data_IF_653088980600
#
_entry.id   IF_653088980600
#
_cell.length_a   1.000
_cell.length_b   1.000
_cell.length_c   1.000
_cell.angle_alpha   90.00
_cell.angle_beta   90.00
_cell.angle_gamma   90.00
#
_symmetry.space_group_name_H-M   'P 1'
#
loop_
_entity.id
_entity.type
_entity.pdbx_description
1 polymer ?
#
# COMPACT_ATOMS: atom_id res chain seq x y z
N UNK A 1 12.14 -25.41 20.20
CA UNK A 1 12.43 -25.10 19.00
C UNK A 1 11.84 -25.95 18.23
N UNK A 2 10.18 -25.89 18.22
CA UNK A 2 8.96 -27.07 17.74
C UNK A 2 8.65 -26.46 16.23
N UNK A 3 9.28 -27.09 15.11
CA UNK A 3 9.23 -27.53 13.82
C UNK A 3 7.38 -27.03 13.40
N UNK A 4 7.51 -26.39 12.64
CA UNK A 4 6.21 -25.94 11.52
C UNK A 4 6.54 -27.16 10.91
N UNK A 5 5.55 -28.07 11.20
CA UNK A 5 5.50 -29.24 10.29
C UNK A 5 5.25 -29.05 8.72
N UNK A 6 5.93 -29.29 7.90
CA UNK A 6 5.98 -30.09 6.49
C UNK A 6 4.60 -29.73 5.86
N UNK A 7 4.58 -28.55 5.66
CA UNK A 7 4.19 -27.78 4.49
C UNK A 7 4.83 -26.93 4.15
N UNK A 8 5.43 -26.70 3.44
CA UNK A 8 6.53 -25.83 2.31
C UNK A 8 5.41 -24.62 2.75
N UNK A 9 5.94 -23.12 3.53
CA UNK A 9 4.98 -22.12 2.91
C UNK A 9 4.30 -21.88 1.61
N UNK A 10 5.64 -22.30 0.80
CA UNK A 10 5.30 -22.11 -1.26
C UNK A 10 3.97 -23.24 -1.45
N UNK A 11 4.08 -23.97 -0.94
CA UNK A 11 3.14 -24.77 -1.33
C UNK A 11 1.51 -24.31 -0.62
N UNK A 12 1.73 -24.00 -0.49
CA UNK A 12 0.36 -22.77 0.54
C UNK A 12 0.05 -21.92 -0.27
N UNK A 13 1.21 -21.26 -0.48
CA UNK A 13 0.57 -19.84 -1.38
C UNK A 13 0.42 -20.51 -2.30
N UNK A 14 1.39 -21.29 -3.34
CA UNK A 14 0.92 -22.15 -4.14
C UNK A 14 -0.70 -22.51 -4.50
N UNK A 15 -0.81 -23.22 -3.51
CA UNK A 15 -2.45 -23.99 -3.75
C UNK A 15 -3.42 -22.75 -3.73
N UNK A 16 -3.12 -21.71 -3.14
CA UNK A 16 -4.15 -20.47 -2.36
C UNK A 16 -4.33 -20.11 -3.70
N UNK A 17 -2.91 -19.69 -4.38
CA UNK A 17 -3.03 -18.91 -5.59
C UNK A 17 -3.65 -19.54 -6.52
N UNK A 18 -2.98 -20.85 -7.15
CA UNK A 18 -4.10 -21.70 -7.50
C UNK A 18 -5.94 -21.28 -7.60
N UNK A 19 -6.43 -21.53 -6.51
CA UNK A 19 -7.64 -21.47 -5.86
C UNK A 19 -8.50 -20.27 -6.43
N UNK A 20 -7.79 -18.86 -6.33
CA UNK A 20 -8.12 -17.57 -6.68
C UNK A 20 -7.97 -17.56 -8.37
N UNK A 21 -7.00 -18.20 -8.99
CA UNK A 21 -6.90 -18.15 -10.26
C UNK A 21 -7.71 -18.82 -11.22
N UNK A 22 -8.30 -20.10 -10.48
CA UNK A 22 -9.70 -20.73 -10.76
C UNK A 22 -10.88 -20.05 -11.09
N UNK A 23 -10.95 -18.71 -10.08
CA UNK A 23 -12.81 -18.30 -9.54
C UNK A 23 -12.36 -16.81 -10.50
N UNK A 24 -11.48 -16.80 -11.34
CA UNK A 24 -11.10 -15.73 -12.00
C UNK A 24 -10.70 -16.08 -13.65
N UNK A 25 -10.67 -17.26 -13.93
CA UNK A 25 -9.93 -18.00 -15.12
C UNK A 25 -11.04 -17.44 -16.26
N UNK A 26 -12.61 -17.91 -15.79
CA UNK A 26 -13.21 -17.63 -17.11
C UNK A 26 -13.81 -16.35 -17.10
N UNK A 27 -13.26 -15.45 -16.73
CA UNK A 27 -13.15 -14.11 -17.23
C UNK A 27 -12.13 -13.96 -18.51
N UNK A 28 -11.00 -14.23 -18.05
CA UNK A 28 -9.77 -14.18 -18.68
C UNK A 28 -9.58 -15.00 -20.42
N UNK A 29 -10.53 -16.11 -20.43
CA UNK A 29 -10.79 -17.16 -21.04
C UNK A 29 -11.89 -16.49 -21.97
N UNK A 30 -13.09 -15.64 -21.28
CA UNK A 30 -14.22 -15.11 -22.16
C UNK A 30 -13.68 -13.83 -22.91
N UNK A 31 -12.69 -12.99 -22.18
CA UNK A 31 -12.60 -12.15 -22.67
C UNK A 31 -11.42 -11.97 -23.78
N UNK A 32 -10.54 -13.16 -23.65
CA UNK A 32 -9.92 -13.32 -24.73
C UNK A 32 -10.64 -14.25 -26.37
N UNK A 33 -11.57 -14.92 -26.13
CA UNK A 33 -12.34 -15.08 -26.69
C UNK A 33 -12.93 -14.07 -27.98
N UNK A 34 -13.71 -13.03 -27.07
CA UNK A 34 -14.23 -11.87 -27.38
C UNK A 34 -13.19 -10.93 -28.53
N UNK A 35 -12.24 -11.09 -28.19
CA UNK A 35 -11.00 -10.13 -28.42
C UNK A 35 -10.52 -10.95 -30.11
N UNK A 36 -10.39 -12.36 -30.00
CA UNK A 36 -10.10 -13.29 -30.92
C UNK A 36 -10.77 -13.16 -32.07
N UNK A 37 -12.20 -12.99 -31.83
CA UNK A 37 -13.90 -12.81 -32.23
C UNK A 37 -12.94 -11.63 -33.04
N UNK A 38 -12.79 -10.20 -32.43
CA UNK A 38 -12.77 -9.46 -33.03
C UNK A 38 -11.67 -8.94 -34.09
N UNK A 39 -10.72 -10.09 -33.44
CA UNK A 39 -9.03 -9.64 -34.62
C UNK A 39 -9.46 -10.81 -35.99
N UNK A 40 -10.59 -11.67 -36.03
CA UNK A 40 -11.13 -12.38 -37.11
C UNK A 40 -11.77 -11.52 -38.27
N UNK A 41 -12.58 -10.16 -37.04
CA UNK A 41 -13.26 -9.63 -38.04
C UNK A 41 -12.52 -7.97 -38.50
N UNK A 42 -11.57 -8.33 -37.81
CA UNK A 42 -10.49 -6.92 -38.23
C UNK A 42 -9.61 -7.36 -39.17
N UNK A 43 -9.94 -8.40 -39.99
CA UNK A 43 -8.76 -8.92 -40.64
C UNK A 43 -7.53 -8.04 -41.91
N UNK A 44 -7.63 -6.62 -41.60
CA UNK A 44 -6.57 -5.86 -42.15
C UNK A 44 -6.44 -4.98 -41.23
N UNK A 45 -6.45 -4.24 -40.04
CA UNK A 45 -6.22 -3.58 -39.42
C UNK A 45 -4.98 -4.11 -38.13
N UNK A 46 -3.95 -3.48 -38.58
CA UNK A 46 -2.23 -4.10 -37.74
C UNK A 46 -2.41 -3.05 -36.17
N UNK A 47 -3.11 -1.98 -36.12
CA UNK A 47 -2.98 -1.11 -35.58
C UNK A 47 -3.81 -1.54 -34.20
N UNK A 48 -5.24 -1.63 -34.72
CA UNK A 48 -6.49 -1.86 -33.76
C UNK A 48 -5.82 -3.35 -33.22
N UNK A 49 -5.57 -4.17 -34.50
CA UNK A 49 -5.19 -5.52 -33.94
C UNK A 49 -4.32 -5.37 -32.61
N UNK A 50 -2.84 -4.58 -32.66
CA UNK A 50 -1.71 -4.63 -31.55
C UNK A 50 -2.77 -3.75 -30.35
N UNK A 51 -3.68 -2.87 -30.59
CA UNK A 51 -4.36 -2.17 -29.58
C UNK A 51 -5.15 -3.44 -28.57
N UNK A 52 -5.81 -4.34 -29.29
CA UNK A 52 -6.51 -5.20 -28.52
C UNK A 52 -5.96 -6.16 -27.96
N UNK A 53 -4.60 -6.89 -28.52
CA UNK A 53 -3.77 -7.67 -27.89
C UNK A 53 -2.95 -6.85 -26.32
N UNK A 54 -2.42 -5.50 -26.77
CA UNK A 54 -1.73 -4.76 -25.40
C UNK A 54 -3.26 -4.48 -24.62
N UNK A 55 -4.21 -4.36 -24.63
CA UNK A 55 -5.84 -4.40 -23.97
C UNK A 55 -5.73 -5.69 -22.92
N UNK A 56 -5.31 -6.92 -23.42
CA UNK A 56 -5.28 -7.86 -22.92
C UNK A 56 -4.30 -8.47 -22.28
N UNK A 57 -3.01 -8.50 -22.71
CA UNK A 57 -2.00 -7.87 -21.35
C UNK A 57 -2.62 -6.96 -20.11
N UNK A 58 -2.20 -5.84 -20.47
CA UNK A 58 -3.09 -4.99 -19.43
C UNK A 58 -3.81 -5.81 -18.38
N UNK A 59 -4.87 -6.28 -18.97
CA UNK A 59 -5.89 -7.00 -18.20
C UNK A 59 -5.51 -8.02 -17.64
N UNK A 60 -4.93 -9.32 -18.01
CA UNK A 60 -3.68 -9.92 -17.56
C UNK A 60 -3.20 -10.09 -16.02
N UNK A 61 -2.67 -8.71 -16.63
CA UNK A 61 -1.42 -7.85 -15.41
C UNK A 61 -2.37 -7.92 -14.60
N UNK A 62 -3.66 -6.90 -14.53
CA UNK A 62 -4.15 -6.88 -13.64
C UNK A 62 -4.74 -7.58 -12.67
N UNK A 63 -5.26 -8.59 -13.16
CA UNK A 63 -5.89 -9.96 -12.54
C UNK A 63 -5.44 -10.41 -11.84
N UNK A 64 -3.48 -10.70 -12.20
CA UNK A 64 -2.58 -10.97 -11.67
C UNK A 64 -2.08 -10.77 -10.53
N UNK A 65 -2.31 -8.97 -10.17
CA UNK A 65 -2.14 -7.88 -9.52
C UNK A 65 -3.04 -8.58 -8.34
N UNK A 66 -4.31 -8.99 -8.77
CA UNK A 66 -5.84 -8.97 -7.93
C UNK A 66 -6.05 -10.34 -7.54
N UNK A 67 -5.43 -11.46 -7.75
CA UNK A 67 -5.34 -12.55 -7.56
C UNK A 67 -4.40 -12.61 -6.43
N UNK A 68 -3.03 -12.19 -6.33
CA UNK A 68 -1.54 -11.69 -5.73
C UNK A 68 -2.09 -10.95 -4.64
N UNK A 69 -2.74 -9.79 -4.39
CA UNK A 69 -3.21 -8.75 -3.39
C UNK A 69 -4.08 -9.77 -1.81
N UNK A 70 -5.80 -10.39 -2.71
CA UNK A 70 -6.09 -11.48 -2.36
C UNK A 70 -5.49 -12.43 -1.62
N UNK A 71 -4.20 -13.29 -2.21
CA UNK A 71 -3.62 -14.34 -0.84
C UNK A 71 -2.85 -13.50 0.02
N UNK A 72 -2.10 -12.36 -0.24
CA UNK A 72 -1.15 -11.56 1.09
C UNK A 72 -2.17 -11.24 1.86
N UNK A 73 -3.48 -10.93 1.66
CA UNK A 73 -4.54 -10.51 3.03
C UNK A 73 -4.76 -12.37 3.48
N UNK A 74 -4.89 -13.30 3.03
CA UNK A 74 -5.20 -14.56 3.44
C UNK A 74 -3.70 -15.09 3.96
N UNK A 75 -2.91 -14.73 3.86
CA UNK A 75 -1.24 -15.05 4.45
C UNK A 75 -0.69 -14.17 5.76
N UNK A 76 -1.52 -13.06 5.60
CA UNK A 76 -1.29 -12.18 6.95
C UNK A 76 -1.90 -12.71 8.42
N UNK A 77 -3.09 -13.32 8.18
CA UNK A 77 -3.81 -13.51 9.43
C UNK A 77 -2.68 -15.24 9.87
N UNK A 78 -2.13 -15.92 8.94
CA UNK A 78 -1.53 -16.56 9.12
C UNK A 78 -0.03 -16.92 9.57
N UNK A 79 0.39 -15.21 9.70
CA UNK A 79 2.00 -15.20 9.85
C UNK A 79 1.75 -14.42 11.31
N UNK A 80 0.24 -13.85 11.74
CA UNK A 80 -0.05 -12.99 12.82
C UNK A 80 0.61 -13.37 14.24
N UNK A 81 0.56 -14.64 14.74
CA UNK A 81 0.82 -15.37 15.94
C UNK A 81 2.54 -15.98 15.60
N UNK A 82 3.23 -15.80 14.72
CA UNK A 82 4.32 -16.32 14.50
C UNK A 82 5.41 -15.52 14.99
N UNK A 83 6.46 -16.47 15.76
CA UNK A 83 7.70 -15.97 16.49
C UNK A 83 8.67 -15.16 15.41
N UNK A 84 9.25 -13.93 15.76
CA UNK A 84 9.62 -12.90 14.75
C UNK A 84 10.94 -13.37 13.76
N UNK A 85 11.52 -14.28 14.14
CA UNK A 85 12.37 -14.69 13.32
C UNK A 85 11.76 -15.82 12.36
N UNK A 86 10.55 -16.66 12.74
CA UNK A 86 9.58 -17.09 11.69
C UNK A 86 8.85 -16.27 10.96
N UNK A 87 8.40 -15.72 11.03
CA UNK A 87 7.86 -14.38 10.65
C UNK A 87 8.28 -14.04 9.54
N UNK A 88 9.92 -13.71 9.80
CA UNK A 88 10.45 -12.95 8.85
C UNK A 88 10.85 -14.35 7.34
N UNK A 89 10.98 -15.72 7.35
CA UNK A 89 11.24 -16.47 6.96
C UNK A 89 9.93 -16.80 6.29
N UNK A 90 8.92 -16.83 6.78
CA UNK A 90 7.39 -17.38 6.01
C UNK A 90 7.38 -16.15 5.04
N UNK A 91 7.71 -14.72 5.35
CA UNK A 91 7.39 -13.43 4.13
C UNK A 91 8.19 -13.46 3.31
N UNK A 92 9.64 -14.13 3.56
CA UNK A 92 10.62 -14.40 2.26
C UNK A 92 9.73 -15.71 1.29
N UNK A 93 10.39 -16.82 2.29
CA UNK A 93 9.20 -17.81 1.01
C UNK A 93 7.85 -17.55 0.33
N UNK A 94 7.32 -16.78 1.27
CA UNK A 94 6.04 -16.36 0.35
C UNK A 94 6.07 -15.34 -0.65
N UNK A 95 7.33 -14.42 -0.46
CA UNK A 95 7.38 -13.29 -1.59
C UNK A 95 7.67 -14.67 -2.70
N UNK A 96 8.52 -15.06 -2.20
CA UNK A 96 9.39 -16.15 -3.66
C UNK A 96 8.53 -16.56 -4.54
N UNK A 97 7.55 -17.98 -3.69
CA UNK A 97 6.37 -18.09 -4.37
C UNK A 97 5.64 -17.34 -5.23
N UNK A 98 5.20 -16.18 -4.61
CA UNK A 98 4.13 -15.59 -4.74
C UNK A 98 4.66 -15.29 -6.42
N UNK A 99 6.28 -14.69 -6.63
CA UNK A 99 6.52 -13.72 -7.83
C UNK A 99 6.54 -15.40 -8.48
N UNK A 100 6.91 -16.41 -8.11
CA UNK A 100 7.11 -17.25 -9.06
C UNK A 100 5.69 -17.54 -9.80
N UNK A 101 4.54 -18.00 -9.12
CA UNK A 101 2.77 -18.20 -9.45
C UNK A 101 2.77 -17.07 -10.18
N UNK A 102 2.93 -16.08 -10.10
CA UNK A 102 2.56 -14.69 -10.91
C UNK A 102 3.24 -14.75 -12.63
N UNK A 103 4.57 -14.89 -12.69
CA UNK A 103 5.38 -15.28 -13.85
C UNK A 103 4.27 -16.51 -14.55
N UNK A 104 4.51 -17.70 -13.81
CA UNK A 104 3.63 -18.87 -14.42
C UNK A 104 2.17 -18.42 -14.77
N UNK A 105 1.83 -17.64 -14.17
CA UNK A 105 0.07 -17.43 -14.83
C UNK A 105 0.16 -16.05 -15.82
N UNK A 106 1.04 -15.39 -15.68
CA UNK A 106 1.34 -14.85 -16.78
C UNK A 106 1.56 -15.33 -18.04
N UNK A 107 2.57 -16.31 -17.72
CA UNK A 107 3.11 -16.90 -19.28
C UNK A 107 2.25 -17.71 -19.33
N UNK A 108 1.17 -18.51 -19.15
CA UNK A 108 0.18 -19.45 -19.43
C UNK A 108 -0.96 -18.42 -20.04
N UNK A 109 -1.15 -17.67 -19.03
CA UNK A 109 -2.09 -16.56 -19.96
C UNK A 109 -2.21 -15.63 -20.73
N UNK A 110 -0.70 -15.42 -21.61
CA UNK A 110 -0.18 -14.64 -22.74
C UNK A 110 0.74 -15.52 -24.01
N UNK A 111 0.39 -16.68 -23.41
CA UNK A 111 1.35 -18.14 -24.56
C UNK A 111 0.47 -17.72 -26.23
N UNK A 112 -0.66 -17.37 -26.17
CA UNK A 112 -1.50 -17.22 -27.79
C UNK A 112 -1.23 -15.82 -28.30
N UNK A 113 -0.33 -14.81 -27.68
CA UNK A 113 -0.77 -13.30 -27.96
C UNK A 113 0.93 -13.36 -28.95
N UNK A 114 0.70 -12.25 -29.88
CA UNK A 114 1.62 -11.97 -31.02
C UNK A 114 2.69 -10.90 -30.36
N UNK A 115 3.37 -11.44 -29.37
CA UNK A 115 4.71 -10.83 -28.57
C UNK A 115 5.28 -9.55 -29.41
N UNK A 116 5.38 -9.55 -30.58
CA UNK A 116 6.31 -8.75 -31.24
C UNK A 116 5.43 -7.43 -32.12
N UNK A 117 4.29 -7.63 -31.83
CA UNK A 117 3.43 -6.65 -32.44
C UNK A 117 3.53 -5.19 -31.90
N UNK A 118 4.07 -4.37 -31.97
CA UNK A 118 4.10 -3.03 -32.38
C UNK A 118 2.90 -2.50 -31.62
N UNK A 119 2.54 -1.63 -30.79
CA UNK A 119 1.14 -0.98 -30.29
C UNK A 119 2.01 0.31 -29.40
N UNK A 120 0.97 1.47 -29.90
CA UNK A 120 1.40 2.87 -29.55
C UNK A 120 0.71 2.71 -28.71
N UNK A 121 1.12 3.35 -27.80
CA UNK A 121 0.09 3.53 -26.21
C UNK A 121 0.47 5.29 -25.91
N UNK A 122 -0.67 5.99 -25.55
CA UNK A 122 -0.61 6.96 -25.03
C UNK A 122 -0.14 7.33 -23.86
N UNK A 123 0.37 7.83 -23.47
CA UNK A 123 0.98 8.12 -21.99
C UNK A 123 1.14 9.94 -21.59
N UNK A 124 -0.23 10.25 -21.97
CA UNK A 124 -0.84 11.81 -21.89
C UNK A 124 0.00 12.67 -22.80
N UNK A 125 1.06 13.07 -22.31
CA UNK A 125 1.18 14.02 -23.78
C UNK A 125 1.87 13.91 -24.77
N UNK A 126 2.80 12.13 -24.70
CA UNK A 126 3.38 11.68 -25.71
C UNK A 126 3.04 9.92 -25.94
N UNK A 127 3.00 9.62 -27.15
CA UNK A 127 3.44 8.48 -27.47
C UNK A 127 4.26 7.34 -27.16
N UNK A 128 4.46 6.43 -26.57
CA UNK A 128 5.23 5.18 -26.67
C UNK A 128 5.19 4.18 -27.77
N UNK A 129 6.33 3.45 -28.66
CA UNK A 129 5.71 2.22 -29.31
C UNK A 129 6.26 1.20 -28.38
N UNK A 130 5.49 0.53 -28.51
CA UNK A 130 5.94 -0.91 -27.30
C UNK A 130 5.76 -1.94 -28.06
N UNK A 131 6.30 -3.11 -27.72
CA UNK A 131 5.79 -3.88 -28.34
C UNK A 131 5.04 -5.06 -27.39
N UNK A 132 3.83 -6.19 -27.46
CA UNK A 132 3.34 -6.65 -26.70
C UNK A 132 3.93 -7.36 -25.40
N UNK A 133 5.11 -7.66 -26.14
CA UNK A 133 6.31 -8.67 -25.15
C UNK A 133 6.22 -7.09 -23.82
N UNK A 134 7.12 -6.27 -24.49
CA UNK A 134 6.83 -4.87 -23.36
C UNK A 134 6.57 -4.75 -22.63
N UNK A 135 4.93 -4.62 -23.17
CA UNK A 135 3.76 -3.92 -22.17
C UNK A 135 3.83 -4.79 -20.82
N UNK A 136 3.61 -6.86 -21.48
CA UNK A 136 3.29 -7.63 -20.35
C UNK A 136 4.59 -7.93 -19.40
N UNK A 137 5.82 -7.50 -19.91
CA UNK A 137 6.88 -7.62 -19.06
C UNK A 137 7.21 -6.29 -18.17
N UNK A 138 6.72 -5.03 -18.06
CA UNK A 138 6.42 -3.90 -17.76
C UNK A 138 5.22 -3.83 -16.82
N UNK A 139 4.02 -4.75 -16.79
CA UNK A 139 3.33 -4.70 -15.80
C UNK A 139 3.43 -6.20 -14.53
N UNK A 140 4.46 -7.34 -15.40
CA UNK A 140 4.45 -8.19 -14.47
C UNK A 140 5.58 -7.52 -13.46
N UNK A 141 6.41 -7.04 -13.94
CA UNK A 141 7.67 -5.97 -13.00
C UNK A 141 6.84 -4.97 -11.77
N UNK A 142 5.77 -4.67 -12.16
CA UNK A 142 5.33 -3.63 -11.66
C UNK A 142 4.82 -4.20 -10.63
N UNK A 143 3.46 -5.29 -10.96
CA UNK A 143 2.96 -6.30 -10.10
C UNK A 143 3.44 -6.61 -9.01
N UNK A 144 4.82 -7.44 -9.46
CA UNK A 144 5.75 -8.01 -8.65
C UNK A 144 6.21 -7.04 -7.66
N UNK A 145 7.08 -5.65 -8.14
CA UNK A 145 7.53 -4.50 -7.24
C UNK A 145 6.55 -4.05 -6.49
N UNK A 146 5.56 -3.94 -6.59
CA UNK A 146 4.22 -3.88 -5.56
C UNK A 146 3.85 -4.72 -4.23
N UNK A 147 3.62 -6.30 -4.64
CA UNK A 147 3.87 -7.20 -3.75
C UNK A 147 4.84 -6.98 -2.72
N UNK A 148 6.04 -7.28 -3.49
CA UNK A 148 7.04 -6.68 -2.92
C UNK A 148 7.15 -5.80 -1.56
N UNK A 149 6.92 -4.54 -2.06
CA UNK A 149 6.73 -3.10 -1.09
C UNK A 149 6.08 -4.05 -0.37
N UNK A 150 4.49 -4.43 -0.42
CA UNK A 150 3.37 -5.07 0.31
C UNK A 150 3.71 -5.52 1.77
N UNK A 151 4.59 -6.82 1.36
CA UNK A 151 5.75 -7.86 2.20
C UNK A 151 6.60 -7.40 2.81
N UNK A 152 7.39 -6.23 2.29
CA UNK A 152 7.99 -5.36 3.12
C UNK A 152 7.53 -4.66 4.33
N UNK A 153 6.44 -3.88 3.81
CA UNK A 153 5.66 -2.99 4.51
C UNK A 153 5.36 -3.88 5.85
N UNK A 154 4.47 -5.07 5.49
CA UNK A 154 4.03 -6.22 6.52
C UNK A 154 5.13 -6.59 7.91
N UNK A 155 6.44 -6.84 7.17
CA UNK A 155 7.65 -7.18 7.97
C UNK A 155 7.81 -5.81 9.11
N UNK A 156 7.79 -4.93 8.49
CA UNK A 156 7.80 -3.46 9.24
C UNK A 156 7.00 -3.33 10.23
N UNK A 157 5.65 -3.49 9.76
CA UNK A 157 4.28 -3.43 10.80
C UNK A 157 4.79 -4.49 12.19
N UNK A 158 4.79 -5.80 11.31
CA UNK A 158 4.86 -6.93 12.63
C UNK A 158 6.56 -6.19 13.34
N UNK A 159 7.36 -6.12 12.86
CA UNK A 159 9.10 -5.44 13.65
C UNK A 159 8.23 -4.44 15.06
N UNK A 160 7.57 -3.23 14.31
CA UNK A 160 7.26 -2.60 15.03
C UNK A 160 6.15 -2.54 16.12
N UNK A 161 5.75 -3.88 15.77
CA UNK A 161 4.28 -4.00 17.09
C UNK A 161 4.97 -4.55 18.04
N UNK A 162 6.21 -5.64 18.04
CA UNK A 162 7.29 -6.49 18.90
C UNK A 162 8.32 -5.63 18.97
N UNK A 163 8.58 -4.45 19.03
CA UNK A 163 9.21 -3.02 19.55
C UNK A 163 8.69 -2.99 20.98
N UNK A 164 9.52 -2.96 22.15
CA UNK A 164 8.64 -1.98 23.00
C UNK A 164 8.68 -0.74 23.22
N UNK A 165 7.26 -0.29 23.22
CA UNK A 165 6.60 1.13 23.41
C UNK A 165 7.24 1.88 24.80
N UNK A 166 7.30 2.94 25.18
CA UNK A 166 7.27 3.51 26.23
C UNK A 166 6.49 4.21 26.91
N UNK A 167 6.17 4.08 28.11
CA UNK A 167 5.42 4.89 29.13
C UNK A 167 5.08 6.21 28.30
N UNK A 168 6.16 7.04 28.18
CA UNK A 168 6.53 8.53 27.68
C UNK A 168 5.36 8.36 25.73
N UNK A 169 5.79 7.31 25.74
CA UNK A 169 4.83 7.34 24.10
C UNK A 169 3.38 7.49 24.44
N UNK A 170 3.15 6.22 25.51
CA UNK A 170 1.13 6.25 25.72
C UNK A 170 1.07 7.61 26.29
N UNK A 171 1.73 8.36 26.75
CA UNK A 171 1.35 9.68 27.38
C UNK A 171 1.00 10.64 26.41
N UNK A 172 2.04 11.21 25.51
CA UNK A 172 1.70 12.08 23.80
C UNK A 172 1.22 11.15 22.56
N UNK A 173 0.66 9.99 23.28
CA UNK A 173 0.09 8.93 21.89
C UNK A 173 -1.72 9.45 22.55
N UNK A 174 -2.09 9.51 23.80
CA UNK A 174 -3.04 10.06 24.26
C UNK A 174 -3.59 11.74 23.98
N UNK A 175 -2.57 12.44 24.62
CA UNK A 175 -2.32 14.04 23.81
C UNK A 175 -3.06 14.06 22.44
N UNK A 176 -2.23 13.30 21.92
CA UNK A 176 -2.69 13.54 20.22
C UNK A 176 -4.12 12.79 19.44
N UNK A 177 -4.44 11.93 20.48
CA UNK A 177 -5.81 11.31 19.76
C UNK A 177 -6.88 11.67 20.53
N UNK A 178 -6.46 12.94 21.35
CA UNK A 178 -7.62 13.69 22.24
C UNK A 178 -7.58 15.17 21.29
N UNK A 179 -6.79 15.61 20.62
CA UNK A 179 -6.92 16.46 19.91
C UNK A 179 -6.85 15.95 18.01
N UNK A 180 -6.95 15.06 18.03
CA UNK A 180 -8.17 13.90 16.57
C UNK A 180 -9.29 13.87 16.93
N UNK A 181 -9.89 14.27 17.81
CA UNK A 181 -11.27 14.53 18.27
C UNK A 181 -11.95 15.61 18.35
N UNK A 182 -10.98 16.92 17.70
CA UNK A 182 -11.28 17.96 17.06
C UNK A 182 -11.55 17.89 15.75
N UNK A 183 -11.30 16.95 15.12
CA UNK A 183 -11.79 16.65 13.41
C UNK A 183 -12.96 16.92 13.31
N UNK A 184 -13.25 18.17 12.05
CA UNK A 184 -14.74 18.08 12.06
C UNK A 184 -14.71 17.52 10.35
N UNK A 185 -16.57 16.93 10.42
CA UNK A 185 -16.48 16.10 9.33
C UNK A 185 -16.34 17.05 8.11
N UNK A 186 -15.80 16.91 7.27
CA UNK A 186 -15.62 16.93 5.69
C UNK A 186 -17.23 16.99 4.87
N UNK A 187 -17.98 17.97 4.11
CA UNK A 187 -18.60 17.15 2.77
C UNK A 187 -17.91 16.82 1.72
N UNK A 188 -18.16 15.32 2.00
CA UNK A 188 -17.16 14.55 0.50
C UNK A 188 -17.86 13.19 0.63
N UNK A 189 -17.89 12.73 -0.51
CA UNK A 189 -18.92 11.81 -0.93
C UNK A 189 -17.91 10.42 -0.09
N UNK A 190 -16.66 10.12 0.25
CA UNK A 190 -15.82 9.49 0.75
C UNK A 190 -15.55 10.32 2.33
N UNK A 191 -15.41 9.42 3.34
CA UNK A 191 -15.31 9.83 4.53
C UNK A 191 -14.14 9.88 4.97
N UNK A 192 -13.66 11.18 5.61
CA UNK A 192 -12.57 11.56 5.74
C UNK A 192 -11.78 11.25 7.29
N UNK A 193 -10.30 10.64 7.09
CA UNK A 193 -9.79 10.13 8.22
C UNK A 193 -10.02 11.77 9.52
N UNK A 194 -9.67 11.05 10.57
CA UNK A 194 -9.78 12.34 11.90
C UNK A 194 -8.26 11.91 12.33
N UNK A 195 -7.38 12.63 11.85
CA UNK A 195 -6.12 12.72 11.93
C UNK A 195 -5.41 13.85 12.87
N UNK A 196 -4.66 13.26 13.88
CA UNK A 196 -3.63 14.59 14.89
C UNK A 196 -2.27 14.49 14.55
N UNK A 197 -1.74 15.12 14.44
CA UNK A 197 0.43 15.00 15.00
C UNK A 197 0.28 16.17 16.29
N UNK A 198 1.25 15.67 16.83
CA UNK A 198 1.80 16.45 18.29
C UNK A 198 3.69 15.85 17.63
N UNK A 199 4.29 17.29 17.71
CA UNK A 199 5.54 17.11 18.08
C UNK A 199 6.37 16.94 19.29
N UNK A 200 7.21 16.42 20.15
CA UNK A 200 7.86 16.34 21.18
C UNK A 200 9.25 16.41 21.05
N UNK A 201 9.89 17.99 21.66
CA UNK A 201 11.39 17.69 22.13
C UNK A 201 11.59 17.91 23.29
N UNK A 202 12.48 17.18 23.61
CA UNK A 202 13.58 17.41 25.01
C UNK A 202 12.34 17.15 26.01
N UNK A 203 11.60 15.84 25.83
CA UNK A 203 10.01 15.55 26.55
C UNK A 203 9.06 16.66 26.89
N UNK A 204 9.00 17.85 25.93
CA UNK A 204 8.47 18.23 25.89
C UNK A 204 7.61 18.99 24.51
N UNK A 205 6.09 18.71 24.77
CA UNK A 205 5.23 19.36 23.28
C UNK A 205 5.48 20.66 23.23
N UNK A 206 6.10 20.87 21.60
CA UNK A 206 6.41 22.42 21.43
C UNK A 206 5.25 22.52 20.07
N UNK A 207 3.93 21.96 19.91
CA UNK A 207 3.15 21.67 19.42
C UNK A 207 2.28 20.60 18.73
N UNK A 208 0.90 20.68 18.50
CA UNK A 208 -0.09 20.05 18.28
C UNK A 208 -0.94 20.69 16.78
N UNK A 209 -1.52 19.72 15.80
CA UNK A 209 -2.39 20.09 14.84
C UNK A 209 -3.41 18.70 14.91
N UNK A 210 -4.73 19.41 14.41
CA UNK A 210 -5.65 18.67 13.93
C UNK A 210 -6.02 18.63 12.62
N UNK A 211 -6.64 17.69 11.75
CA UNK A 211 -6.92 17.64 10.49
C UNK A 211 -8.06 19.22 10.09
N UNK A 212 -7.55 19.17 9.38
CA UNK A 212 -9.22 20.37 9.09
C UNK A 212 -8.84 21.70 10.00
N UNK A 213 -7.97 21.85 10.89
CA UNK A 213 -7.79 22.90 11.85
C UNK A 213 -7.71 24.48 11.54
N UNK A 214 -7.05 24.27 10.67
CA UNK A 214 -6.36 26.46 9.76
C UNK A 214 -6.91 26.43 8.57
N UNK A 215 -7.22 25.10 7.36
CA UNK A 215 -7.90 25.30 6.39
C UNK A 215 -8.85 23.58 6.09
N UNK A 216 -9.75 24.28 5.58
CA UNK A 216 -10.67 22.47 5.57
C UNK A 216 -9.61 21.67 4.52
N UNK A 217 -9.37 20.59 4.69
CA UNK A 217 -8.78 19.74 3.60
C UNK A 217 -7.47 19.18 4.03
N UNK A 218 -7.42 20.31 5.10
CA UNK A 218 -5.60 20.17 5.08
C UNK A 218 -4.68 19.36 6.47
N UNK A 219 -4.15 18.10 5.84
CA UNK A 219 -3.43 17.41 6.81
C UNK A 219 -2.93 17.86 8.40
N UNK A 220 -3.21 16.82 9.09
CA UNK A 220 -2.04 17.75 10.58
C UNK A 220 -0.54 17.66 10.60
N UNK A 221 -0.09 16.73 9.77
CA UNK A 221 0.74 17.11 10.03
C UNK A 221 1.60 18.38 9.00
N UNK A 222 0.59 18.49 7.70
CA UNK A 222 1.12 19.60 7.36
C UNK A 222 1.13 20.85 7.59
N UNK A 223 -0.05 21.13 8.82
CA UNK A 223 -0.82 22.32 9.43
C UNK A 223 0.37 22.16 10.55
N UNK A 224 0.99 21.24 11.68
CA UNK A 224 1.44 21.39 12.18
C UNK A 224 3.15 21.91 11.94
N UNK A 225 3.69 21.15 10.96
CA UNK A 225 4.93 21.42 10.26
C UNK A 225 5.02 23.15 9.33
N UNK A 226 4.53 23.04 8.38
CA UNK A 226 4.55 24.56 7.36
C UNK A 226 3.61 25.43 8.44
N UNK A 227 2.41 24.99 9.30
CA UNK A 227 2.04 26.40 9.83
C UNK A 227 2.47 26.68 10.92
N UNK A 228 1.64 26.05 12.38
CA UNK A 228 2.41 26.03 13.14
C UNK A 228 3.80 26.32 13.90
N UNK A 229 4.34 25.37 13.05
CA UNK A 229 6.18 25.21 13.13
C UNK A 229 6.96 25.87 12.39
N UNK A 230 6.41 26.68 11.33
CA UNK A 230 7.24 26.63 10.33
C UNK A 230 8.27 27.25 10.04
N UNK A 231 8.87 28.28 11.33
CA UNK A 231 9.84 28.66 11.79
C UNK A 231 11.07 27.70 13.21
N UNK A 232 10.16 26.77 13.49
CA UNK A 232 11.17 26.18 14.25
C UNK A 232 11.94 24.79 14.13
N UNK A 233 13.13 24.26 14.36
CA UNK A 233 13.80 23.58 14.44
C UNK A 233 13.28 22.25 14.91
N UNK A 234 13.24 21.43 14.13
CA UNK A 234 12.34 19.91 14.06
C UNK A 234 13.18 19.39 14.15
N UNK A 235 14.51 19.44 13.64
CA UNK A 235 15.63 18.22 13.82
C UNK A 235 15.89 17.72 14.86
N UNK A 236 16.02 16.49 15.01
CA UNK A 236 16.04 15.64 16.64
C UNK A 236 14.79 15.01 17.52
N UNK A 237 13.35 16.26 16.87
CA UNK A 237 12.43 15.98 17.60
C UNK A 237 11.36 14.77 17.08
N UNK A 238 10.73 14.26 18.15
CA UNK A 238 9.66 13.13 17.83
C UNK A 238 8.21 13.88 17.36
N UNK A 239 7.87 12.81 16.73
CA UNK A 239 6.40 12.98 15.83
C UNK A 239 5.59 11.96 16.00
N UNK A 240 4.44 12.21 16.89
CA UNK A 240 3.56 11.24 17.09
C UNK A 240 2.14 11.55 16.17
N UNK A 241 1.87 10.96 15.51
CA UNK A 241 0.36 10.87 14.66
C UNK A 241 -0.07 9.71 14.53
N UNK A 242 -1.76 9.97 14.51
CA UNK A 242 -2.84 8.91 15.18
C UNK A 242 -2.83 8.25 13.66
N UNK A 243 -2.45 8.56 12.60
CA UNK A 243 -2.37 7.63 10.92
C UNK A 243 -1.32 7.56 10.31
N UNK A 244 -0.73 6.96 9.62
CA UNK A 244 0.55 6.90 9.01
C UNK A 244 0.00 8.06 7.75
N UNK A 245 1.67 8.67 8.14
CA UNK A 245 1.48 9.81 7.10
C UNK A 245 1.78 9.53 5.55
N UNK A 246 0.60 10.29 4.42
CA UNK A 246 0.74 9.73 3.64
C UNK A 246 2.00 10.05 2.23
N UNK A 247 1.92 9.02 1.55
CA UNK A 247 3.19 9.02 0.56
C UNK A 247 2.57 9.73 -0.90
N UNK A 248 1.72 9.81 -1.13
CA UNK A 248 0.70 10.62 -2.03
C UNK A 248 -0.31 11.17 -1.83
N UNK A 249 0.15 12.85 -2.49
CA UNK A 249 -0.97 13.80 -3.64
C UNK A 249 -1.02 14.42 -4.60
N UNK A 250 -2.25 15.09 -4.49
CA UNK A 250 -2.44 15.73 -5.86
C UNK A 250 -1.58 17.21 -5.93
N UNK A 251 -0.82 17.27 -7.23
CA UNK A 251 0.60 18.24 -7.01
C UNK A 251 -0.65 19.86 -7.22
N UNK A 252 -0.42 20.58 -6.65
CA UNK A 252 1.28 21.00 -5.88
C UNK A 252 1.78 20.38 -4.88
N UNK A 253 0.58 19.50 -4.20
CA UNK A 253 1.07 19.30 -2.90
C UNK A 253 1.99 18.23 -2.03
N UNK A 254 2.62 18.56 -1.52
CA UNK A 254 4.32 17.28 -1.12
C UNK A 254 3.49 16.54 -0.28
N UNK A 255 3.77 15.12 0.06
CA UNK A 255 3.14 14.29 0.72
C UNK A 255 3.25 14.46 2.04
N UNK A 256 2.45 13.76 3.09
CA UNK A 256 3.41 14.19 4.94
C UNK A 256 4.52 13.51 4.70
N UNK A 257 4.99 12.27 4.69
CA UNK A 257 6.02 11.51 4.72
C UNK A 257 7.06 12.37 4.41
N UNK A 258 7.09 12.56 2.81
CA UNK A 258 8.36 13.27 2.66
C UNK A 258 8.55 14.70 3.70
N UNK A 259 7.52 15.62 3.71
CA UNK A 259 7.82 17.04 4.81
C UNK A 259 7.94 16.38 6.07
N UNK A 260 8.43 15.42 6.85
CA UNK A 260 8.79 14.41 7.88
C UNK A 260 10.32 14.82 7.75
N UNK A 261 10.36 13.65 6.72
CA UNK A 261 11.76 13.65 6.03
C UNK A 261 13.01 14.99 5.90
N UNK A 262 11.72 15.49 5.17
CA UNK A 262 12.12 17.08 4.88
C UNK A 262 12.88 18.32 6.65
N UNK A 263 12.24 18.02 7.33
CA UNK A 263 12.26 18.59 8.70
C UNK A 263 13.04 17.59 9.58
N UNK A 264 13.73 16.40 8.98
CA UNK A 264 14.92 16.16 10.04
C UNK A 264 14.42 15.50 11.14
N UNK A 265 12.79 15.44 11.50
CA UNK A 265 12.43 14.97 12.42
C UNK A 265 13.28 12.84 12.80
N UNK A 266 13.95 13.36 13.94
CA UNK A 266 14.40 11.67 14.28
C UNK A 266 13.79 10.69 14.74
N UNK A 267 12.44 10.72 14.61
CA UNK A 267 11.50 9.33 15.31
C UNK A 267 9.98 10.08 15.21
N UNK A 268 9.62 8.99 14.34
CA UNK A 268 7.74 9.07 14.36
C UNK A 268 7.25 7.94 15.26
N UNK A 269 6.31 8.03 16.13
CA UNK A 269 5.42 7.38 16.62
C UNK A 269 3.50 7.02 15.97
N UNK A 270 3.42 6.12 15.21
CA UNK A 270 2.20 6.01 14.83
C UNK A 270 0.81 5.23 15.29
N UNK A 271 0.26 5.75 15.28
CA UNK A 271 -1.35 5.13 16.36
C UNK A 271 -2.34 4.07 15.21
N UNK A 272 -2.01 4.26 13.95
CA UNK A 272 -3.07 3.14 13.07
C UNK A 272 -2.17 3.55 11.56
N UNK A 273 -2.33 2.62 11.04
CA UNK A 273 -1.35 2.20 9.65
C UNK A 273 -3.01 2.92 8.32
N UNK A 274 -2.74 3.40 7.69
CA UNK A 274 -3.88 3.50 6.33
C UNK A 274 -4.34 2.72 6.02
N UNK A 275 -5.71 2.56 5.95
CA UNK A 275 -6.67 1.47 5.16
C UNK A 275 -6.42 1.41 3.71
N UNK A 276 -5.55 2.68 3.41
CA UNK A 276 -5.71 2.27 1.89
C UNK A 276 -4.14 1.53 1.58
N UNK A 277 -4.77 0.29 0.79
CA UNK A 277 -3.75 -0.12 0.23
C UNK A 277 -2.99 0.66 -1.18
N UNK A 278 -3.16 1.11 -1.71
CA UNK A 278 -2.36 2.19 -2.07
C UNK A 278 -1.19 2.93 -1.31
N UNK A 279 -1.20 3.38 -0.63
CA UNK A 279 -0.78 3.69 0.85
C UNK A 279 0.35 3.06 1.81
N UNK A 280 -0.59 2.40 2.63
CA UNK A 280 -0.68 1.02 3.43
C UNK A 280 0.85 0.68 3.49
N UNK A 281 1.71 1.22 4.36
CA UNK A 281 3.04 0.89 4.40
C UNK A 281 4.12 1.57 3.87
N UNK A 282 3.77 2.60 3.14
CA UNK A 282 4.41 2.84 1.58
C UNK A 282 5.04 4.43 2.62
N UNK A 283 4.19 4.72 3.91
CA UNK A 283 4.82 5.96 4.56
C UNK A 283 6.13 5.64 5.77
N UNK A 284 5.60 4.35 6.34
CA UNK A 284 6.57 3.67 7.06
C UNK A 284 8.12 3.23 6.66
N UNK A 285 7.78 2.85 5.17
CA UNK A 285 8.92 2.43 4.13
C UNK A 285 9.87 3.57 3.81
N UNK A 286 9.47 4.86 3.39
CA UNK A 286 9.77 6.29 2.78
C UNK A 286 10.62 6.76 4.13
N UNK A 287 9.94 6.86 5.40
CA UNK A 287 11.03 7.28 6.87
C UNK A 287 11.73 6.32 7.23
N UNK A 288 11.58 4.78 6.93
CA UNK A 288 12.99 4.43 7.63
C UNK A 288 13.64 4.47 6.33
N UNK A 289 13.81 4.18 4.92
CA UNK A 289 14.81 4.58 4.30
C UNK A 289 15.60 5.92 4.72
N UNK A 290 14.67 7.32 4.76
CA UNK A 290 15.19 8.29 5.07
C UNK A 290 16.68 7.97 6.46
N UNK A 291 16.25 6.80 7.09
CA UNK A 291 16.98 7.07 8.46
C UNK A 291 15.65 7.22 10.01
N UNK A 292 14.78 7.48 9.82
CA UNK A 292 13.91 7.75 10.88
C UNK A 292 13.41 6.66 11.63
N UNK A 293 13.48 6.87 12.88
CA UNK A 293 13.06 5.56 13.77
C UNK A 293 11.89 5.73 13.95
N UNK A 294 11.19 4.61 13.57
CA UNK A 294 9.46 4.10 13.65
C UNK A 294 9.35 3.38 15.09
N UNK A 295 8.21 3.69 15.06
CA UNK A 295 7.09 2.58 16.70
C UNK A 295 5.88 2.74 16.53
N UNK A 296 5.46 2.31 16.99
CA UNK A 296 3.80 1.75 16.59
C UNK A 296 3.36 2.44 18.15
N UNK A 297 2.22 2.76 18.51
CA UNK A 297 1.45 3.52 19.88
C UNK A 297 1.71 1.86 20.28
N UNK A 298 1.41 1.97 21.92
CA UNK A 298 0.90 0.84 22.48
C UNK A 298 -0.75 0.83 22.42
N UNK A 299 -0.78 -0.61 22.53
CA UNK A 299 -2.18 -1.69 21.76
C UNK A 299 -2.95 -0.56 22.34
N UNK A 300 -3.24 0.00 23.67
CA UNK A 300 -4.88 0.33 24.07
C UNK A 300 -4.74 1.46 23.37
N UNK A 301 -3.53 2.24 22.79
CA UNK A 301 -3.90 4.07 22.19
C UNK A 301 -4.33 3.32 20.42
N UNK A 302 -4.01 2.27 20.46
CA UNK A 302 -3.98 1.85 18.70
C UNK A 302 -5.51 1.58 18.67
N UNK A 303 -6.16 0.89 19.41
CA UNK A 303 -7.55 0.80 19.79
C UNK A 303 -8.10 2.01 19.72
N UNK A 304 -8.05 3.00 20.31
CA UNK A 304 -8.59 4.21 20.29
C UNK A 304 -8.67 4.76 18.59
N UNK A 305 -7.30 4.49 18.47
CA UNK A 305 -6.95 5.38 17.29
C UNK A 305 -7.59 4.87 15.90
N UNK A 306 -8.02 3.15 16.22
CA UNK A 306 -9.09 2.81 14.83
C UNK A 306 -10.71 2.57 15.36
N UNK A 307 -10.91 3.17 16.37
CA UNK A 307 -12.20 3.27 16.71
C UNK A 307 -12.29 4.66 16.16
N UNK A 308 -11.69 5.92 16.36
CA UNK A 308 -11.80 7.35 15.52
C UNK A 308 -11.88 7.11 14.28
N UNK A 309 -10.97 6.29 13.29
CA UNK A 309 -10.79 5.76 12.04
C UNK A 309 -11.93 4.74 11.66
N UNK A 310 -12.73 4.44 12.35
CA UNK A 310 -13.73 3.21 11.79
C UNK A 310 -14.63 3.55 10.75
N UNK A 311 -15.27 4.40 10.60
CA UNK A 311 -15.90 5.30 9.33
C UNK A 311 -15.23 4.73 7.88
N UNK A 312 -14.33 5.80 8.16
CA UNK A 312 -13.21 5.74 7.12
C UNK A 312 -12.26 4.69 6.41
N UNK A 313 -12.05 3.07 7.71
CA UNK A 313 -11.08 2.09 7.52
C UNK A 313 -12.65 1.24 6.60
N UNK A 314 -13.59 1.69 7.26
CA UNK A 314 -14.92 1.07 6.96
C UNK A 314 -15.29 0.93 5.10
N UNK A 315 -15.16 2.07 4.86
CA UNK A 315 -15.28 3.18 3.55
C UNK A 315 -13.80 2.30 2.66
N UNK A 316 -12.70 2.18 2.90
CA UNK A 316 -11.75 1.67 1.99
C UNK A 316 -11.57 -0.08 2.07
N UNK A 317 -12.21 -0.84 3.21
CA UNK A 317 -12.88 -2.00 3.22
C UNK A 317 -13.43 -2.34 2.03
N UNK A 318 -14.42 -1.68 2.26
CA UNK A 318 -16.04 -1.85 0.86
C UNK A 318 -15.38 -1.51 -0.52
N UNK A 319 -14.46 -0.53 -0.87
CA UNK A 319 -14.54 -0.36 -2.31
C UNK A 319 -13.64 -1.44 -2.36
N UNK A 320 -12.56 -2.15 -2.04
CA UNK A 320 -12.01 -3.42 -2.37
C UNK A 320 -12.70 -4.68 -2.64
N UNK A 321 -13.80 -4.58 -2.30
CA UNK A 321 -15.00 -5.91 -2.62
C UNK A 321 -15.47 -5.79 -3.78
N UNK A 322 -15.17 -4.35 -4.48
CA UNK A 322 -16.24 -3.98 -5.34
C UNK A 322 -15.98 -3.57 -6.88
N UNK A 323 -14.62 -3.73 -6.67
CA UNK A 323 -13.07 -3.55 -7.64
C UNK A 323 -12.78 -5.22 -7.53
#
# INVERSE_FOLDING_TARGET
MAKINEIEIGDVVRTRFRLLAGDVIDQLVSGRQEIQDRFIKARQDVSRNGQCWAGQALFTGKIAKDIAEKCLDRLVGLSATMPPAQHRLFWSSAGEAMASEINVFVQVHTEEMPLELKVRQNRGQSFVVMSVKQVLAQQTANTLARIALQIQSIQQEYRLQHKKSTDTDAHFMRLVLDEAKKCKSEKSNTPKPKVAALVVRDGQEIGRAYRGELKPGDHAEFTLLEGKLSGVNLAGATLYVTLEPCTSRNHPKVPCAFRVIERRIARVVIAALDPNRDILGQGILALQEAGIELALAPKAEMDLASELLRDFSRHHRQSHKRS
#
